data_IF_507272116450
#
_entry.id   IF_507272116450
#
_cell.length_a   1.000
_cell.length_b   1.000
_cell.length_c   1.000
_cell.angle_alpha   90.00
_cell.angle_beta   90.00
_cell.angle_gamma   90.00
#
_symmetry.space_group_name_H-M   'P 1'
#
loop_
_entity.id
_entity.type
_entity.pdbx_description
1 polymer ?
#
# COMPACT_ATOMS: atom_id res chain seq x y z
N UNK A 1 11.19 -23.20 8.51
CA UNK A 1 10.65 -21.84 7.46
C UNK A 1 11.53 -20.41 6.92
N UNK A 2 11.99 -20.57 5.84
CA UNK A 2 13.19 -19.84 4.88
C UNK A 2 12.17 -17.99 5.41
N UNK A 3 13.59 -17.20 6.26
CA UNK A 3 13.21 -15.82 6.52
C UNK A 3 12.94 -15.11 5.20
N UNK A 4 13.38 -15.56 4.22
CA UNK A 4 13.10 -14.65 2.71
C UNK A 4 11.98 -14.94 2.36
N UNK A 5 11.40 -15.96 2.57
CA UNK A 5 9.50 -16.27 2.19
C UNK A 5 8.81 -15.19 2.75
N UNK A 6 8.83 -15.17 4.60
CA UNK A 6 8.32 -14.31 5.09
C UNK A 6 8.27 -12.76 4.87
N UNK A 7 9.55 -12.39 4.40
CA UNK A 7 10.10 -10.82 4.07
C UNK A 7 9.06 -10.74 2.88
N UNK A 8 8.81 -11.50 1.61
CA UNK A 8 8.52 -10.98 0.52
C UNK A 8 6.64 -11.45 0.58
N UNK A 9 6.37 -12.00 1.67
CA UNK A 9 4.97 -12.06 1.83
C UNK A 9 4.57 -10.56 2.43
N UNK A 10 5.65 -10.49 3.49
CA UNK A 10 4.82 -8.83 3.92
C UNK A 10 4.88 -7.58 2.98
N UNK A 11 6.33 -7.69 2.44
CA UNK A 11 6.47 -6.83 1.09
C UNK A 11 5.12 -6.85 0.07
N UNK A 12 4.77 -7.57 -0.28
CA UNK A 12 3.46 -8.05 -1.23
C UNK A 12 2.42 -7.43 -0.82
N UNK A 13 2.25 -7.90 1.24
CA UNK A 13 1.14 -7.52 1.26
C UNK A 13 0.94 -5.48 1.94
N UNK A 14 2.36 -5.15 1.90
CA UNK A 14 2.55 -3.35 1.71
C UNK A 14 1.98 -3.08 0.56
N UNK A 15 2.60 -3.46 -0.53
CA UNK A 15 2.27 -3.06 -1.79
C UNK A 15 0.79 -3.33 -2.54
N UNK A 16 -0.30 -4.18 -1.07
CA UNK A 16 -1.74 -4.22 -1.82
C UNK A 16 -1.84 -3.17 -0.79
N UNK A 17 -1.88 -3.29 0.57
CA UNK A 17 -2.43 -2.07 0.95
C UNK A 17 -2.34 -0.78 0.70
N UNK A 18 -1.03 -0.28 0.23
CA UNK A 18 -1.18 1.16 -0.69
C UNK A 18 -1.88 1.25 -1.91
N UNK A 19 -2.11 0.36 -2.97
CA UNK A 19 -2.74 0.11 -4.01
C UNK A 19 -4.01 0.20 -3.76
N UNK A 20 -4.70 -0.58 -2.41
CA UNK A 20 -5.89 -0.08 -2.12
C UNK A 20 -6.23 1.08 -1.28
N UNK A 21 -5.35 1.63 -0.65
CA UNK A 21 -5.58 3.21 -0.41
C UNK A 21 -5.10 3.78 -1.22
N UNK A 22 -4.59 3.88 -2.50
CA UNK A 22 -4.78 4.78 -3.58
C UNK A 22 -5.84 4.88 -4.40
N UNK A 23 -6.35 3.65 -4.68
CA UNK A 23 -7.46 3.12 -5.45
C UNK A 23 -8.95 3.99 -4.86
N UNK A 24 -9.20 4.62 -3.55
CA UNK A 24 -9.84 5.65 -3.02
C UNK A 24 -10.09 6.60 -3.18
N UNK A 25 -9.06 7.40 -3.61
CA UNK A 25 -8.70 9.02 -3.59
C UNK A 25 -6.87 9.17 -3.71
N UNK A 26 -6.24 10.11 -4.38
CA UNK A 26 -5.13 10.78 -4.55
C UNK A 26 -5.21 10.96 -3.25
N UNK A 27 -3.73 10.72 -2.59
CA UNK A 27 -3.06 10.49 -1.69
C UNK A 27 -1.69 11.14 -1.46
N UNK A 28 -1.44 11.92 -0.12
CA UNK A 28 0.22 12.42 0.07
C UNK A 28 0.74 10.79 0.29
N UNK A 29 2.14 11.17 0.49
CA UNK A 29 2.63 10.20 1.43
C UNK A 29 2.07 10.43 2.74
N UNK A 30 1.97 11.17 3.19
CA UNK A 30 1.77 11.28 4.97
C UNK A 30 0.20 11.02 5.71
N UNK A 31 -0.49 11.00 4.56
CA UNK A 31 -1.94 10.40 4.60
C UNK A 31 -1.91 8.73 4.32
N UNK A 32 -1.09 8.56 3.17
CA UNK A 32 -0.62 7.04 3.13
C UNK A 32 -0.46 6.12 4.49
N UNK A 33 0.30 7.15 5.10
CA UNK A 33 1.22 6.76 6.35
C UNK A 33 0.02 6.64 7.25
N UNK A 34 -0.61 7.13 7.60
CA UNK A 34 -1.63 7.79 8.44
C UNK A 34 -2.83 6.68 8.47
N UNK A 35 -3.06 6.61 6.95
CA UNK A 35 -4.50 4.83 6.81
C UNK A 35 -3.49 4.22 7.46
N UNK A 36 -2.16 3.55 6.95
CA UNK A 36 -1.80 2.61 7.38
C UNK A 36 -1.66 2.30 9.32
N UNK A 37 -1.77 3.75 10.05
CA UNK A 37 -2.00 3.04 11.42
C UNK A 37 -2.92 2.61 11.50
N UNK A 38 -3.76 2.98 11.20
CA UNK A 38 -5.28 2.95 11.22
C UNK A 38 -6.57 1.60 11.44
N UNK A 39 -5.74 0.98 10.55
CA UNK A 39 -6.22 -0.51 9.47
C UNK A 39 -6.10 -1.36 10.61
N UNK A 40 -5.88 -1.53 11.95
CA UNK A 40 -5.98 -2.96 12.46
C UNK A 40 -6.98 -2.46 13.57
N UNK A 41 -8.11 -2.42 13.48
CA UNK A 41 -9.16 -2.82 14.18
C UNK A 41 -9.90 -4.47 14.10
N UNK A 42 -9.32 -5.08 14.73
CA UNK A 42 -9.83 -6.43 15.07
C UNK A 42 -11.07 -6.66 14.70
N UNK A 43 -11.90 -7.17 14.05
CA UNK A 43 -13.75 -8.16 13.83
C UNK A 43 -13.86 -8.84 14.74
N UNK A 44 -13.08 -9.44 15.86
CA UNK A 44 -13.26 -10.34 16.67
C UNK A 44 -12.19 -10.28 18.06
N UNK A 45 -13.41 -10.52 19.13
CA UNK A 45 -12.52 -10.43 20.38
C UNK A 45 -12.39 -9.26 21.16
N UNK A 46 -13.22 -9.52 22.66
CA UNK A 46 -12.73 -8.55 23.78
C UNK A 46 -10.96 -8.05 24.10
N UNK A 47 -10.63 -8.17 22.92
CA UNK A 47 -8.79 -7.87 23.09
C UNK A 47 -8.76 -6.80 22.80
N UNK A 48 -8.00 -6.16 23.73
CA UNK A 48 -7.46 -4.49 22.91
C UNK A 48 -6.36 -4.56 22.30
N UNK A 49 -6.53 -4.25 20.97
CA UNK A 49 -5.65 -4.26 20.40
C UNK A 49 -4.30 -3.32 20.76
N UNK A 50 -3.24 -4.19 20.89
CA UNK A 50 -1.64 -3.57 21.28
C UNK A 50 -0.90 -3.66 19.95
N UNK A 51 -1.39 -4.30 19.37
CA UNK A 51 -0.55 -4.50 17.51
C UNK A 51 -0.70 -3.27 16.48
N UNK A 52 -0.03 -2.14 17.08
CA UNK A 52 0.00 -1.20 15.84
C UNK A 52 1.08 -1.40 14.43
N UNK A 53 0.14 -1.81 13.31
CA UNK A 53 1.47 -2.18 12.16
C UNK A 53 1.20 -0.74 11.36
N UNK A 54 2.63 -0.15 12.06
CA UNK A 54 3.03 0.84 10.89
C UNK A 54 4.18 0.78 10.19
N UNK A 55 4.39 1.09 8.93
CA UNK A 55 5.30 1.04 8.00
C UNK A 55 5.97 2.24 8.29
N UNK A 56 7.04 1.59 8.26
CA UNK A 56 8.25 3.18 8.69
C UNK A 56 8.45 4.02 6.94
N UNK A 57 8.88 5.81 7.48
CA UNK A 57 8.41 6.71 6.58
C UNK A 57 9.65 6.21 5.35
N UNK A 58 10.90 5.35 5.81
CA UNK A 58 11.44 4.71 4.33
C UNK A 58 11.07 3.78 3.76
N UNK A 59 10.57 2.53 4.59
CA UNK A 59 10.22 1.37 3.92
C UNK A 59 8.70 1.59 2.81
N UNK A 60 7.82 2.84 3.14
CA UNK A 60 6.97 3.36 2.29
C UNK A 60 7.46 4.15 1.40
N UNK A 61 8.49 5.12 1.69
CA UNK A 61 9.55 5.69 0.31
C UNK A 61 9.61 4.82 -0.97
N UNK A 62 10.39 3.64 -0.61
CA UNK A 62 10.59 2.92 -1.29
C UNK A 62 9.74 1.81 -2.05
N UNK A 63 8.99 1.73 -1.32
CA UNK A 63 7.16 0.99 -1.88
C UNK A 63 7.15 1.84 -2.90
N UNK A 64 6.74 3.07 -2.69
CA UNK A 64 6.19 4.09 -3.76
C UNK A 64 7.07 4.59 -4.79
N UNK A 65 8.22 4.08 -4.35
CA UNK A 65 9.32 4.14 -5.48
C UNK A 65 9.63 3.19 -6.84
N UNK A 66 9.53 1.82 -5.95
CA UNK A 66 8.92 0.48 -6.63
C UNK A 66 7.65 0.50 -8.16
N UNK A 67 6.47 0.87 -7.32
CA UNK A 67 5.13 1.02 -7.52
C UNK A 67 5.63 2.26 -8.69
N UNK A 68 6.05 3.31 -8.64
CA UNK A 68 6.51 4.05 -9.23
C UNK A 68 7.06 3.97 -10.79
N UNK A 69 7.84 3.14 -10.20
CA UNK A 69 8.98 2.69 -11.63
C UNK A 69 8.38 1.35 -12.67
N UNK A 70 7.41 0.51 -11.64
CA UNK A 70 6.89 -0.10 -12.10
C UNK A 70 5.48 0.76 -13.23
N UNK A 71 5.27 1.36 -13.02
CA UNK A 71 4.19 2.04 -13.92
C UNK A 71 2.90 1.77 -12.48
N UNK A 72 2.68 1.01 -11.72
CA UNK A 72 1.30 1.09 -11.26
C UNK A 72 0.86 2.65 -10.54
N UNK A 73 1.24 3.10 -10.54
CA UNK A 73 1.34 4.61 -9.54
C UNK A 73 1.53 5.92 -10.49
N UNK A 74 1.28 6.83 -10.47
CA UNK A 74 1.47 8.46 -11.03
C UNK A 74 1.83 9.05 -9.88
N UNK A 75 2.42 10.17 -10.17
CA UNK A 75 2.68 11.19 -9.10
C UNK A 75 2.20 12.36 -9.78
N UNK A 76 1.31 13.10 -9.06
CA UNK A 76 0.66 14.25 -9.49
C UNK A 76 1.01 15.46 -8.62
N UNK A 77 1.98 16.25 -8.97
CA UNK A 77 2.54 17.37 -7.32
C UNK A 77 3.00 16.26 -6.24
N UNK A 78 1.82 16.85 -5.01
CA UNK A 78 2.30 16.10 -4.02
C UNK A 78 1.87 14.29 -3.63
N UNK A 79 0.80 13.96 -4.38
CA UNK A 79 -0.36 13.33 -4.52
C UNK A 79 0.20 12.34 -5.37
N UNK A 80 -0.02 10.89 -4.58
CA UNK A 80 0.29 9.55 -5.60
C UNK A 80 -1.47 8.91 -6.07
N UNK A 81 -1.57 8.48 -7.44
CA UNK A 81 -2.61 8.26 -8.03
C UNK A 81 -2.56 6.88 -8.62
N UNK A 82 -3.28 6.22 -8.54
CA UNK A 82 -2.89 4.63 -9.26
C UNK A 82 -3.72 4.64 -10.76
N UNK A 83 -2.78 4.53 -11.54
CA UNK A 83 -2.50 4.94 -13.25
C UNK A 83 -3.11 3.72 -13.31
N UNK A 84 -4.57 4.40 -14.43
CA UNK A 84 -5.54 3.51 -14.77
C UNK A 84 -4.56 2.83 -15.91
N UNK A 85 -4.48 1.49 -15.24
CA UNK A 85 -4.26 0.23 -16.61
C UNK A 85 -5.68 0.51 -17.55
N UNK A 86 -5.34 1.10 -18.80
CA UNK A 86 -5.77 1.13 -19.70
C UNK A 86 -6.82 -0.51 -20.13
N UNK A 87 -7.79 -0.97 -19.97
CA UNK A 87 -7.97 -1.99 -20.26
C UNK A 87 -8.17 -2.07 -21.79
N UNK A 88 -7.30 -2.87 -22.35
CA UNK A 88 -7.09 -3.15 -23.65
C UNK A 88 -8.27 -4.11 -24.22
N UNK A 89 -9.23 -3.27 -24.86
CA UNK A 89 -10.07 -4.04 -25.32
C UNK A 89 -9.57 -5.38 -25.71
N UNK A 90 -10.64 -6.36 -24.74
CA UNK A 90 -10.78 -7.45 -25.64
C UNK A 90 -11.46 -7.14 -26.73
N UNK A 91 -10.88 -7.31 -27.75
CA UNK A 91 -11.39 -7.65 -29.44
C UNK A 91 -11.22 -9.21 -29.39
N UNK A 92 -12.03 -10.21 -29.46
CA UNK A 92 -12.35 -11.42 -29.73
C UNK A 92 -13.75 -11.62 -30.71
#
# INVERSE_FOLDING_TARGET
>A
MNIEKKDWVLENRYRKLIMEILSKEAKTKKEIQEEFKITLLPYISKYKPKATISISSQALKNHLGLLLREGMIKKEGKKYIVNEVKKIPDEC
#
